data_IF_788633203687
#
_entry.id   IF_788633203687
#
_cell.length_a   1.000
_cell.length_b   1.000
_cell.length_c   1.000
_cell.angle_alpha   90.00
_cell.angle_beta   90.00
_cell.angle_gamma   90.00
#
_symmetry.space_group_name_H-M   'P 1'
#
loop_
_entity.id
_entity.type
_entity.pdbx_description
1 polymer ?
#
# COMPACT_ATOMS: atom_id res chain seq x y z
N UNK A 1 -3.77 14.34 1.82
CA UNK A 1 -3.50 12.93 0.85
C UNK A 1 -3.67 12.99 -0.35
N UNK A 2 -4.96 14.07 -0.78
CA UNK A 2 -5.40 14.01 -2.55
C UNK A 2 -4.44 14.23 -3.05
N UNK A 3 -3.51 15.28 -3.11
CA UNK A 3 -2.65 14.96 -4.27
C UNK A 3 -1.41 14.01 -4.57
N UNK A 4 -1.21 13.59 -3.32
CA UNK A 4 -0.78 11.99 -3.49
C UNK A 4 -1.08 11.18 -4.79
N UNK A 5 -2.32 11.20 -4.61
CA UNK A 5 -3.37 10.29 -5.21
C UNK A 5 -3.14 10.55 -6.55
N UNK A 6 -3.21 12.08 -6.95
CA UNK A 6 -3.29 12.55 -8.42
C UNK A 6 -1.80 11.81 -8.76
N UNK A 7 -0.86 12.11 -8.57
CA UNK A 7 0.72 11.77 -9.10
C UNK A 7 0.76 10.73 -9.13
N UNK A 8 0.11 9.44 -8.14
CA UNK A 8 0.45 8.03 -8.24
C UNK A 8 -0.52 7.99 -9.44
N UNK A 9 -1.70 8.32 -9.76
CA UNK A 9 -2.29 8.61 -10.79
C UNK A 9 -1.60 8.38 -12.36
N UNK A 10 -1.01 9.54 -12.47
CA UNK A 10 -0.24 10.20 -13.17
C UNK A 10 0.36 9.37 -13.70
N UNK A 11 1.69 9.05 -12.79
CA UNK A 11 2.45 8.39 -12.96
C UNK A 11 2.93 6.60 -13.09
N UNK A 12 0.73 5.54 -12.66
CA UNK A 12 0.98 4.71 -12.99
C UNK A 12 0.63 4.62 -14.57
N UNK A 13 -0.61 5.71 -15.41
CA UNK A 13 -0.82 5.78 -16.84
C UNK A 13 0.40 5.79 -17.69
N UNK A 14 1.34 6.97 -17.00
CA UNK A 14 2.58 7.29 -17.95
C UNK A 14 3.28 5.96 -18.03
N UNK A 15 3.24 5.08 -16.80
CA UNK A 15 3.93 3.92 -17.34
C UNK A 15 3.75 2.96 -18.08
N UNK A 16 2.12 2.73 -17.56
CA UNK A 16 1.12 1.79 -18.77
C UNK A 16 1.44 2.54 -20.17
N UNK A 17 1.53 3.39 -20.47
CA UNK A 17 1.69 4.14 -21.93
C UNK A 17 3.35 3.77 -22.34
N UNK A 18 4.38 3.47 -21.44
CA UNK A 18 6.05 3.48 -21.69
C UNK A 18 5.71 1.77 -21.91
N UNK A 19 5.32 1.10 -20.94
CA UNK A 19 5.40 -0.20 -21.11
C UNK A 19 4.71 -1.15 -22.81
N UNK A 20 3.63 -0.20 -22.83
CA UNK A 20 2.82 -0.53 -24.20
C UNK A 20 3.53 -0.20 -25.54
N UNK A 21 4.36 1.21 -25.61
CA UNK A 21 4.83 1.48 -26.54
C UNK A 21 5.61 0.48 -26.82
N UNK A 22 6.84 0.68 -25.83
CA UNK A 22 8.26 -0.26 -26.24
C UNK A 22 7.65 -1.62 -26.46
N UNK A 23 6.21 -1.90 -26.10
CA UNK A 23 6.27 -4.09 -26.37
C UNK A 23 5.57 -3.86 -27.49
N UNK A 24 4.75 -2.56 -28.23
CA UNK A 24 4.33 -2.31 -29.50
C UNK A 24 5.50 -2.15 -30.51
N UNK A 25 6.35 -1.24 -29.92
CA UNK A 25 7.37 -1.29 -31.06
C UNK A 25 8.75 -2.38 -31.13
N UNK A 26 8.68 -3.28 -30.23
CA UNK A 26 9.25 -4.24 -30.35
C UNK A 26 8.58 -5.40 -31.68
N UNK A 27 6.74 -5.48 -31.84
CA UNK A 27 6.86 -6.01 -32.52
C UNK A 27 6.38 -5.85 -34.24
N UNK A 28 7.14 -4.62 -34.34
CA UNK A 28 7.73 -3.88 -35.69
C UNK A 28 6.15 -3.20 -36.09
N UNK A 29 5.70 -2.99 -35.16
CA UNK A 29 3.59 -2.43 -35.57
C UNK A 29 4.08 -1.00 -35.71
N UNK A 30 3.48 -0.83 -37.21
CA UNK A 30 3.65 0.76 -37.84
C UNK A 30 2.90 1.62 -36.53
N UNK A 31 3.83 2.93 -36.92
CA UNK A 31 3.80 4.32 -35.76
C UNK A 31 2.26 4.54 -35.22
N UNK A 32 1.49 4.30 -35.87
CA UNK A 32 0.16 4.72 -35.69
C UNK A 32 -0.34 3.82 -34.89
N UNK A 33 -0.06 2.42 -35.26
CA UNK A 33 -0.84 1.22 -34.42
C UNK A 33 0.16 1.47 -33.06
N UNK A 34 1.36 1.33 -32.97
CA UNK A 34 2.06 2.00 -31.40
C UNK A 34 1.65 2.64 -30.80
N UNK A 35 1.09 4.17 -30.87
CA UNK A 35 0.55 5.35 -30.64
C UNK A 35 -0.49 4.98 -30.13
N UNK A 36 -1.68 4.17 -30.82
CA UNK A 36 -3.12 4.17 -30.70
C UNK A 36 -3.14 3.27 -29.25
N UNK A 37 -2.16 2.18 -29.28
CA UNK A 37 -1.81 0.56 -28.22
C UNK A 37 -1.42 1.62 -27.27
N UNK A 38 -0.67 2.22 -27.20
CA UNK A 38 0.24 3.00 -25.68
C UNK A 38 -0.91 3.85 -25.63
N UNK A 39 -1.80 4.63 -26.15
CA UNK A 39 -2.92 5.29 -25.34
C UNK A 39 -4.23 4.45 -24.70
N UNK A 40 -4.46 3.69 -25.22
CA UNK A 40 -5.30 2.41 -24.45
C UNK A 40 -4.09 1.69 -23.70
N UNK A 41 -2.77 1.56 -23.46
CA UNK A 41 -2.38 1.29 -22.09
C UNK A 41 -1.63 2.03 -21.09
N UNK A 42 -1.90 3.39 -21.56
CA UNK A 42 -2.35 4.76 -20.49
C UNK A 42 -3.28 4.49 -19.56
N UNK A 43 -4.40 4.26 -20.27
CA UNK A 43 -6.01 4.11 -19.61
C UNK A 43 -5.54 2.99 -18.41
N UNK A 44 -5.81 1.64 -19.21
CA UNK A 44 -5.10 0.60 -18.66
C UNK A 44 -4.13 0.68 -17.78
N UNK A 45 -3.05 1.57 -17.70
CA UNK A 45 -1.93 1.63 -16.49
C UNK A 45 -2.50 2.84 -15.36
N UNK A 46 -3.22 3.57 -15.58
CA UNK A 46 -4.22 4.43 -14.90
C UNK A 46 -5.27 3.72 -13.50
N UNK A 47 -5.90 2.98 -14.63
CA UNK A 47 -7.04 1.97 -13.61
C UNK A 47 -6.49 1.03 -12.78
N UNK A 48 -5.08 0.34 -13.48
CA UNK A 48 -4.70 -0.78 -12.95
C UNK A 48 -4.28 -0.27 -11.40
N UNK A 49 -3.55 0.92 -11.33
CA UNK A 49 -2.65 1.55 -10.58
C UNK A 49 -3.98 2.19 -9.24
N UNK A 50 -5.11 2.66 -9.52
CA UNK A 50 -6.26 2.86 -8.67
C UNK A 50 -6.92 1.69 -8.13
N UNK A 51 -7.07 0.34 -9.03
CA UNK A 51 -6.78 -0.93 -7.98
C UNK A 51 -6.18 -1.17 -6.83
N UNK A 52 -4.35 -1.31 -7.17
CA UNK A 52 -3.33 -1.25 -6.41
C UNK A 52 -3.84 -0.37 -5.45
N UNK A 53 -3.58 1.17 -5.46
CA UNK A 53 -3.78 2.02 -4.42
C UNK A 53 -5.09 1.47 -3.36
N UNK A 54 -6.15 1.32 -4.32
CA UNK A 54 -7.33 1.10 -3.15
C UNK A 54 -6.55 -0.46 -2.16
N UNK A 55 -6.41 -1.76 -3.14
CA UNK A 55 -5.58 -2.79 -2.19
C UNK A 55 -4.68 -2.28 -1.37
N UNK A 56 -3.50 -1.56 -1.77
CA UNK A 56 -2.72 -0.88 -0.46
C UNK A 56 -2.94 -0.36 0.30
N UNK A 57 -3.84 0.57 0.23
CA UNK A 57 -4.42 0.89 1.56
C UNK A 57 -5.63 0.46 2.39
N UNK A 58 -6.08 -0.73 1.58
CA UNK A 58 -7.05 -1.62 2.19
C UNK A 58 -5.71 -2.88 3.55
N UNK A 59 -4.84 -2.85 2.97
CA UNK A 59 -3.60 -3.77 3.61
C UNK A 59 -2.55 -3.16 4.44
N UNK A 60 -2.87 -1.92 3.98
CA UNK A 60 -2.25 -0.65 5.43
C UNK A 60 -3.63 -0.93 6.60
N UNK A 61 -4.06 -0.61 6.04
CA UNK A 61 -5.09 -0.09 7.24
C UNK A 61 -5.62 -1.81 8.11
N UNK A 62 -5.51 -2.62 7.42
CA UNK A 62 -5.58 -4.31 7.94
C UNK A 62 -4.09 -4.66 9.25
N UNK A 63 -3.23 -3.60 8.35
CA UNK A 63 -2.06 -4.12 9.19
C UNK A 63 -2.12 -3.00 10.20
N UNK A 64 -2.71 -1.71 10.37
CA UNK A 64 -2.88 -0.82 11.50
C UNK A 64 -3.84 -1.72 12.55
N UNK A 65 -4.10 -1.40 12.00
CA UNK A 65 -5.47 -2.50 13.10
C UNK A 65 -5.45 -3.47 13.53
N UNK A 66 -4.29 -4.63 13.26
CA UNK A 66 -3.96 -5.49 13.94
C UNK A 66 -2.82 -5.00 15.06
N UNK A 67 -1.74 -3.52 14.59
CA UNK A 67 -0.80 -2.78 15.58
C UNK A 67 -1.80 -2.15 16.76
N UNK A 68 -3.29 -1.90 16.32
CA UNK A 68 -3.80 -1.76 17.58
C UNK A 68 -4.72 -2.53 18.48
N UNK A 69 -4.67 -4.01 17.64
CA UNK A 69 -4.99 -5.07 18.89
C UNK A 69 -3.77 -5.59 19.72
N UNK A 70 -1.95 -5.52 19.08
CA UNK A 70 -1.50 -6.04 19.70
C UNK A 70 -1.17 -4.75 20.93
N UNK A 71 -1.16 -3.35 20.98
CA UNK A 71 -1.39 -2.48 21.74
C UNK A 71 -1.97 -2.98 22.81
N UNK A 72 -3.10 -3.10 22.60
CA UNK A 72 -4.68 -3.36 23.40
C UNK A 72 -4.10 -4.40 24.26
N UNK A 73 -3.55 -5.32 23.80
CA UNK A 73 -3.21 -6.57 24.74
C UNK A 73 -1.73 -6.47 25.22
N UNK A 74 -1.16 -5.57 24.69
CA UNK A 74 0.36 -4.91 25.45
C UNK A 74 -0.37 -4.25 26.76
N UNK A 75 -1.80 -3.18 26.64
CA UNK A 75 -2.06 -2.88 27.64
C UNK A 75 -2.65 -3.43 28.90
N UNK A 76 -3.25 -4.72 28.34
CA UNK A 76 -4.25 -5.31 29.25
C UNK A 76 -3.19 -6.23 29.84
N UNK A 77 -2.04 -6.61 29.61
CA UNK A 77 -1.09 -7.74 30.02
C UNK A 77 -0.09 -6.83 30.99
N UNK A 78 -0.16 -5.24 30.47
CA UNK A 78 0.74 -4.32 31.64
C UNK A 78 -0.57 -3.91 32.93
N UNK A 79 -1.60 -3.96 32.42
CA UNK A 79 -2.62 -3.34 33.68
C UNK A 79 -2.80 -4.52 34.68
N UNK A 80 -2.45 -5.79 34.73
CA UNK A 80 -2.18 -6.72 35.63
C UNK A 80 -0.77 -7.30 35.90
N UNK A 81 0.00 -6.23 36.56
CA UNK A 81 1.05 -6.90 37.51
C UNK A 81 1.14 -5.06 38.65
N UNK A 82 0.59 -4.92 39.28
CA UNK A 82 0.57 -3.84 40.48
C UNK A 82 -0.27 -3.86 41.26
N UNK A 83 -0.51 -4.56 42.11
CA UNK A 83 -0.84 -4.89 43.38
C UNK A 83 -0.74 -6.19 43.80
N UNK A 84 0.19 -5.84 45.28
CA UNK A 84 0.74 -4.75 46.19
C UNK A 84 2.37 -5.39 46.33
N UNK A 85 2.94 -4.17 46.83
CA UNK A 85 4.56 -4.08 47.52
C UNK A 85 4.69 -4.41 49.48
N UNK A 86 5.02 -5.72 49.46
CA UNK A 86 5.55 -5.41 51.02
C UNK A 86 6.76 -6.33 51.15
N UNK A 87 7.62 -5.20 51.43
CA UNK A 87 9.13 -5.55 52.27
C UNK A 87 9.12 -5.50 53.97
N UNK A 88 9.93 -6.04 54.61
CA UNK A 88 10.78 -6.78 54.49
C UNK A 88 10.64 -7.72 55.92
N UNK A 89 11.65 -8.98 56.16
CA UNK A 89 12.21 -8.95 57.56
C UNK A 89 11.84 -10.21 58.50
N UNK A 90 12.62 -11.20 58.34
CA UNK A 90 13.19 -12.26 59.70
C UNK A 90 12.69 -12.93 60.85
N UNK A 91 13.42 -14.11 61.12
CA UNK A 91 13.28 -14.50 62.07
C UNK A 91 12.28 -16.18 61.73
N UNK A 92 13.10 -17.62 62.06
CA UNK A 92 13.21 -18.07 63.29
C UNK A 92 14.06 -18.78 62.68
#
# INVERSE_FOLDING_TARGET
>A
MEKINKYFLVLGGFLGFILTFIVSFSVDNDIVTVVRNSTIGCIVGAVLTRFLEMIFWSAVRSSSARKQQDQKTFEEVEAKPAAKPEKPSAKK
#
